data_IF_887819832429
#
_entry.id   IF_887819832429
#
_cell.length_a   1.000
_cell.length_b   1.000
_cell.length_c   1.000
_cell.angle_alpha   90.00
_cell.angle_beta   90.00
_cell.angle_gamma   90.00
#
_symmetry.space_group_name_H-M   'P 1'
#
loop_
_entity.id
_entity.type
_entity.pdbx_description
1 polymer ?
#
# COMPACT_ATOMS: atom_id res chain seq x y z
N UNK A 1 32.29 65.61 25.48
CA UNK A 1 31.21 66.23 26.22
C UNK A 1 30.40 66.46 25.38
N UNK A 2 29.04 65.45 25.86
CA UNK A 2 28.49 64.65 26.42
C UNK A 2 27.15 63.76 25.74
N UNK A 3 27.62 62.56 26.32
CA UNK A 3 26.76 61.14 26.40
C UNK A 3 25.24 61.79 26.30
N UNK A 4 24.50 60.73 25.49
CA UNK A 4 23.00 61.06 25.97
C UNK A 4 21.97 59.67 25.02
N UNK A 5 21.67 58.78 25.32
CA UNK A 5 21.09 56.92 25.33
C UNK A 5 19.27 57.35 24.79
N UNK A 6 19.39 55.93 24.00
CA UNK A 6 18.09 55.47 24.11
C UNK A 6 16.93 55.66 23.30
N UNK A 7 16.17 55.21 22.55
CA UNK A 7 15.81 53.13 22.34
C UNK A 7 15.21 52.64 21.54
N UNK A 8 15.93 51.30 20.65
CA UNK A 8 14.78 50.43 20.58
C UNK A 8 13.37 50.53 20.36
N UNK A 9 13.26 49.77 19.34
CA UNK A 9 11.91 49.46 19.09
C UNK A 9 12.45 48.53 18.31
N UNK A 10 12.40 47.44 18.86
CA UNK A 10 12.42 45.51 18.43
C UNK A 10 11.24 45.47 18.56
N UNK A 11 9.90 45.53 17.24
CA UNK A 11 8.63 45.01 17.98
C UNK A 11 9.06 43.22 17.49
N UNK A 12 8.78 42.37 18.53
CA UNK A 12 8.79 40.89 17.82
C UNK A 12 8.06 40.79 17.41
N UNK A 13 7.77 40.38 16.17
CA UNK A 13 6.50 39.40 15.96
C UNK A 13 6.76 38.19 16.45
N UNK A 14 5.61 37.60 16.35
CA UNK A 14 5.02 36.57 17.51
C UNK A 14 4.99 35.67 16.77
N UNK A 15 6.15 34.63 17.75
CA UNK A 15 6.58 33.20 17.10
C UNK A 15 5.08 32.22 16.69
N UNK A 16 3.84 32.57 16.62
CA UNK A 16 2.78 32.15 16.27
C UNK A 16 2.23 31.92 14.71
N UNK A 17 3.30 33.09 14.01
CA UNK A 17 2.66 32.46 12.42
C UNK A 17 3.86 31.44 11.45
N UNK A 18 4.62 30.79 12.07
CA UNK A 18 5.20 29.87 11.87
C UNK A 18 4.76 28.59 11.61
N UNK A 19 3.92 28.40 11.76
CA UNK A 19 3.55 26.90 11.45
C UNK A 19 2.79 26.78 10.23
N UNK A 20 3.92 27.07 8.96
CA UNK A 20 3.59 26.20 7.53
C UNK A 20 2.75 25.12 7.81
N UNK A 21 1.44 24.70 6.90
CA UNK A 21 0.86 23.44 6.83
C UNK A 21 2.45 22.94 6.87
N UNK A 22 2.82 21.45 7.91
CA UNK A 22 4.04 20.89 7.61
C UNK A 22 3.20 20.01 5.72
N UNK A 23 3.99 19.89 4.96
CA UNK A 23 3.19 18.73 4.06
C UNK A 23 3.12 17.76 4.72
N UNK A 24 2.17 16.77 3.83
CA UNK A 24 2.26 15.60 4.65
C UNK A 24 3.45 14.96 4.44
N UNK A 25 3.39 13.69 5.29
CA UNK A 25 5.52 13.30 5.18
C UNK A 25 4.73 12.20 4.51
N UNK A 26 5.47 12.65 3.04
CA UNK A 26 5.32 11.12 1.80
C UNK A 26 6.45 10.25 1.93
N UNK A 27 6.78 10.14 3.18
CA UNK A 27 6.98 8.33 3.14
C UNK A 27 5.98 7.35 3.70
N UNK A 28 6.65 6.50 2.58
CA UNK A 28 5.59 5.39 2.53
C UNK A 28 5.82 4.31 4.33
N UNK A 29 4.98 5.16 5.11
CA UNK A 29 5.07 4.96 6.29
C UNK A 29 3.90 4.15 7.14
N UNK A 30 2.78 3.93 6.33
CA UNK A 30 1.69 3.62 7.05
C UNK A 30 0.89 2.07 6.39
N UNK A 31 1.37 1.48 6.84
CA UNK A 31 0.93 -0.37 5.79
C UNK A 31 0.63 -1.14 7.01
N UNK A 32 -0.28 -1.89 6.27
CA UNK A 32 -0.65 -2.84 6.66
C UNK A 32 -0.69 -4.36 5.73
N UNK A 33 -1.05 -5.30 6.59
CA UNK A 33 -1.54 -6.37 6.01
C UNK A 33 -2.92 -7.22 6.75
N UNK A 34 -3.78 -7.71 5.91
CA UNK A 34 -4.56 -8.42 6.43
C UNK A 34 -5.23 -9.49 5.66
N UNK A 35 -5.19 -10.58 6.23
CA UNK A 35 -6.01 -11.59 5.59
C UNK A 35 -7.68 -11.24 6.20
N UNK A 36 -8.59 -11.08 5.08
CA UNK A 36 -9.75 -10.82 4.91
C UNK A 36 -10.54 -12.24 5.19
N UNK A 37 -10.38 -13.18 4.84
CA UNK A 37 -11.09 -14.10 4.74
C UNK A 37 -12.66 -13.84 3.90
N UNK A 38 -13.11 -12.98 2.92
CA UNK A 38 -12.97 -12.92 2.05
C UNK A 38 -13.29 -11.22 1.87
N UNK A 39 -13.58 -10.52 0.93
CA UNK A 39 -13.49 -9.05 0.47
C UNK A 39 -14.98 -9.15 -0.07
N UNK A 40 -16.32 -10.15 -0.32
CA UNK A 40 -17.25 -9.93 -0.94
C UNK A 40 -18.02 -8.90 -0.11
N UNK A 41 -18.57 -7.80 -0.25
CA UNK A 41 -19.39 -6.76 0.80
C UNK A 41 -19.05 -6.30 1.61
N UNK A 42 -17.34 -6.24 2.06
CA UNK A 42 -16.63 -6.03 3.51
C UNK A 42 -15.70 -4.62 3.04
N UNK A 43 -15.94 -4.27 1.29
CA UNK A 43 -14.78 -3.05 0.75
C UNK A 43 -15.24 -2.15 1.64
N UNK A 44 -16.21 -1.48 1.94
CA UNK A 44 -16.37 -0.39 2.96
C UNK A 44 -16.17 -0.84 4.53
N UNK A 45 -16.33 -1.53 4.77
CA UNK A 45 -15.46 -2.05 6.06
C UNK A 45 -14.08 -1.70 6.41
N UNK A 46 -13.33 -2.43 5.16
CA UNK A 46 -12.15 -2.60 5.52
C UNK A 46 -11.66 -0.94 4.93
N UNK A 47 -11.93 -0.51 4.22
CA UNK A 47 -11.62 1.03 3.93
C UNK A 47 -12.26 1.90 5.51
N UNK A 48 -12.94 1.84 5.71
CA UNK A 48 -13.43 2.80 7.00
C UNK A 48 -12.72 2.09 8.26
N UNK A 49 -12.16 0.94 8.50
CA UNK A 49 -10.94 0.64 9.43
C UNK A 49 -9.59 0.70 9.24
N UNK A 50 -9.20 0.83 7.69
CA UNK A 50 -8.54 1.43 7.31
C UNK A 50 -8.26 2.83 7.75
N UNK A 51 -8.88 3.93 7.35
CA UNK A 51 -9.26 5.17 8.00
C UNK A 51 -8.85 5.49 9.41
N UNK A 52 -9.89 4.25 10.14
CA UNK A 52 -9.21 4.23 11.84
C UNK A 52 -8.22 4.27 12.18
N UNK A 53 -7.64 3.65 11.59
CA UNK A 53 -6.26 3.00 12.02
C UNK A 53 -4.61 4.03 11.06
N UNK A 54 -5.54 4.80 10.60
CA UNK A 54 -4.34 5.74 9.48
C UNK A 54 -3.66 4.74 8.71
N UNK A 55 -4.37 4.08 8.25
CA UNK A 55 -3.46 2.99 7.39
C UNK A 55 -3.64 3.43 5.56
N UNK A 56 -2.64 3.76 5.32
CA UNK A 56 -2.68 4.27 3.51
C UNK A 56 -2.32 3.25 2.57
N UNK A 57 -1.89 2.39 2.91
CA UNK A 57 -1.43 0.83 2.05
C UNK A 57 -1.72 -0.01 2.93
N UNK A 58 -2.59 -0.90 1.85
CA UNK A 58 -3.36 -2.42 2.65
C UNK A 58 -2.97 -3.50 1.38
N UNK A 59 -2.26 -4.46 2.15
CA UNK A 59 -2.26 -5.64 1.12
C UNK A 59 -3.36 -6.46 2.19
N UNK A 60 -3.83 -7.17 0.95
CA UNK A 60 -4.99 -8.14 1.82
C UNK A 60 -5.19 -9.37 0.84
N UNK A 61 -5.19 -10.41 2.05
CA UNK A 61 -4.86 -11.90 1.37
C UNK A 61 -6.33 -12.49 1.80
N UNK A 62 -6.67 -14.10 1.27
CA UNK A 62 -8.00 -14.72 1.39
C UNK A 62 -9.35 -13.96 1.09
N UNK A 63 -8.87 -13.13 -0.57
CA UNK A 63 -9.98 -12.19 -0.99
C UNK A 63 -11.37 -12.98 -1.06
N UNK A 64 -11.28 -14.35 -1.53
CA UNK A 64 -12.11 -15.03 -2.23
C UNK A 64 -12.37 -14.31 -3.90
N UNK A 65 -12.10 -13.32 -4.38
CA UNK A 65 -12.38 -12.79 -5.67
C UNK A 65 -11.86 -13.49 -6.56
N UNK A 66 -12.89 -13.27 -7.56
CA UNK A 66 -12.36 -14.12 -8.60
C UNK A 66 -11.77 -12.79 -10.04
N UNK A 67 -10.99 -13.75 -10.92
CA UNK A 67 -11.00 -12.52 -11.74
C UNK A 67 -10.07 -12.17 -11.22
N UNK A 68 -8.82 -11.16 -12.19
CA UNK A 68 -8.36 -9.84 -11.78
C UNK A 68 -8.51 -8.65 -12.05
N UNK A 69 -8.10 -7.20 -11.83
CA UNK A 69 -8.20 -6.02 -11.98
C UNK A 69 -8.44 -5.11 -10.98
N UNK A 70 -8.59 -3.80 -11.28
CA UNK A 70 -8.25 -2.84 -10.35
C UNK A 70 -9.81 -1.89 -10.84
N UNK A 71 -10.18 -1.27 -9.80
CA UNK A 71 -11.39 -0.37 -9.07
C UNK A 71 -11.47 0.62 -8.47
N UNK A 72 -12.08 1.68 -8.37
CA UNK A 72 -12.06 2.64 -7.06
C UNK A 72 -13.15 1.95 -6.74
N UNK A 73 -13.10 1.60 -5.05
CA UNK A 73 -14.28 1.81 -3.81
C UNK A 73 -14.71 2.87 -3.18
N UNK A 74 -15.12 2.22 -2.01
CA UNK A 74 -15.41 3.51 -1.34
C UNK A 74 -14.81 4.38 -0.79
N UNK A 75 -15.01 5.51 -0.42
CA UNK A 75 -14.51 6.97 -0.62
C UNK A 75 -13.05 7.24 -1.38
N UNK A 76 -13.39 6.74 -2.60
CA UNK A 76 -12.19 6.62 -3.62
C UNK A 76 -10.91 5.84 -3.51
N UNK A 77 -10.69 4.95 -2.53
CA UNK A 77 -9.85 4.45 -2.23
C UNK A 77 -9.43 3.26 -4.04
N UNK A 78 -8.34 3.10 -4.06
CA UNK A 78 -8.17 2.17 -5.50
C UNK A 78 -8.02 0.71 -4.47
N UNK A 79 -8.62 -0.30 -5.49
CA UNK A 79 -8.78 -1.70 -5.03
C UNK A 79 -8.36 -2.42 -6.47
N UNK A 80 -6.61 -3.14 -6.35
CA UNK A 80 -6.40 -4.18 -7.12
C UNK A 80 -6.55 -5.33 -6.67
N UNK A 81 -6.66 -6.01 -7.11
CA UNK A 81 -7.12 -7.78 -6.66
C UNK A 81 -6.68 -8.75 -8.10
N UNK A 82 -5.54 -9.96 -7.57
CA UNK A 82 -5.53 -11.04 -8.08
C UNK A 82 -6.26 -12.43 -7.50
N UNK A 83 -7.12 -13.31 -8.02
CA UNK A 83 -7.88 -13.88 -7.55
C UNK A 83 -7.90 -15.16 -8.42
N UNK A 84 -8.90 -16.37 -8.06
CA UNK A 84 -9.10 -17.23 -9.24
C UNK A 84 -9.79 -17.12 -10.17
N UNK A 85 -9.42 -18.08 -11.49
CA UNK A 85 -10.19 -17.75 -12.84
C UNK A 85 -12.06 -18.16 -12.42
N UNK A 86 -12.76 -17.90 -12.68
CA UNK A 86 -13.98 -17.94 -13.12
C UNK A 86 -14.93 -19.51 -12.76
N UNK A 87 -14.02 -20.72 -13.39
CA UNK A 87 -14.40 -21.73 -13.23
C UNK A 87 -13.97 -22.09 -11.96
N UNK A 88 -13.09 -21.72 -11.59
CA UNK A 88 -12.69 -22.49 -9.76
C UNK A 88 -13.58 -21.62 -8.80
N UNK A 89 -13.22 -22.53 -7.33
CA UNK A 89 -14.21 -22.39 -6.31
C UNK A 89 -13.27 -20.97 -5.82
N UNK A 90 -13.50 -20.11 -5.95
CA UNK A 90 -13.06 -18.78 -5.03
C UNK A 90 -12.52 -19.28 -3.23
N UNK A 91 -11.29 -20.11 -3.01
CA UNK A 91 -10.42 -20.11 -1.81
C UNK A 91 -9.30 -18.92 -1.88
N UNK A 92 -8.60 -18.87 -2.60
CA UNK A 92 -7.39 -17.83 -2.75
C UNK A 92 -7.57 -16.55 -3.08
N UNK A 93 -7.19 -15.85 -3.51
CA UNK A 93 -6.71 -14.62 -3.87
C UNK A 93 -5.92 -13.26 -2.70
N UNK A 94 -5.56 -12.53 -3.71
CA UNK A 94 -4.56 -11.71 -3.31
C UNK A 94 -5.10 -10.14 -3.30
N UNK A 95 -4.99 -9.22 -2.87
CA UNK A 95 -5.39 -7.50 -3.14
C UNK A 95 -4.49 -6.25 -2.63
N UNK A 96 -4.64 -5.36 -3.20
CA UNK A 96 -4.29 -4.21 -2.87
C UNK A 96 -4.79 -3.12 -3.07
N UNK A 97 -4.82 -2.82 -1.77
CA UNK A 97 -6.15 -1.48 -1.27
C UNK A 97 -5.04 0.07 -0.79
N UNK A 98 -5.32 1.31 -1.72
CA UNK A 98 -4.47 2.28 -1.14
C UNK A 98 -5.17 3.66 -1.29
N UNK A 99 -5.13 4.25 -0.55
CA UNK A 99 -5.34 5.83 -0.22
C UNK A 99 -5.47 6.67 -1.60
N UNK A 100 -6.73 7.22 -1.57
CA UNK A 100 -6.98 7.68 -3.32
C UNK A 100 -5.98 9.14 -3.35
N UNK A 101 -5.24 9.57 -1.62
CA UNK A 101 -4.55 10.74 -1.74
C UNK A 101 -3.07 10.95 -1.59
N UNK A 102 -2.48 9.53 -1.91
CA UNK A 102 -1.42 8.63 -1.61
C UNK A 102 -0.14 8.51 -3.13
N UNK A 103 -1.14 8.61 -4.37
CA UNK A 103 -0.64 8.19 -5.22
C UNK A 103 -0.30 9.20 -6.71
N UNK A 104 0.72 9.09 -7.00
CA UNK A 104 1.05 10.02 -8.07
C UNK A 104 -0.08 9.12 -9.37
N UNK A 105 0.61 7.80 -9.20
CA UNK A 105 0.57 7.26 -10.16
C UNK A 105 0.08 5.54 -10.21
N UNK A 106 -0.40 4.90 -10.71
CA UNK A 106 -0.10 3.64 -10.76
C UNK A 106 0.33 2.88 -12.00
N UNK A 107 1.90 2.39 -12.28
CA UNK A 107 2.96 3.08 -12.98
C UNK A 107 2.31 1.68 -13.81
N UNK A 108 2.64 0.29 -13.11
CA UNK A 108 1.78 -0.85 -13.82
C UNK A 108 1.10 -1.89 -12.87
N UNK A 109 0.70 -3.02 -13.26
CA UNK A 109 -0.04 -4.04 -12.62
C UNK A 109 0.55 -5.06 -13.26
N UNK A 110 1.17 -6.33 -11.96
CA UNK A 110 1.55 -7.72 -12.65
C UNK A 110 0.67 -8.63 -11.69
N UNK A 111 -0.57 -9.57 -12.46
CA UNK A 111 -1.32 -10.47 -11.46
C UNK A 111 -0.54 -11.81 -12.07
N UNK A 112 0.65 -11.82 -11.54
CA UNK A 112 1.40 -13.32 -11.66
C UNK A 112 0.25 -14.74 -11.70
N UNK A 113 -0.17 -14.34 -10.59
CA UNK A 113 -1.50 -15.96 -10.18
C UNK A 113 -2.35 -15.41 -8.99
N UNK A 114 -3.39 -16.22 -8.34
CA UNK A 114 -4.12 -15.83 -7.33
C UNK A 114 -3.39 -15.79 -6.06
N UNK A 115 -2.16 -15.58 -5.86
CA UNK A 115 -1.39 -15.99 -4.83
C UNK A 115 -0.28 -14.45 -4.47
N UNK A 116 0.05 -14.25 -6.09
CA UNK A 116 0.93 -12.82 -6.17
C UNK A 116 0.25 -12.21 -6.82
N UNK A 117 0.42 -10.61 -6.58
CA UNK A 117 0.06 -9.54 -7.31
C UNK A 117 1.15 -8.61 -6.88
N UNK A 118 1.79 -7.74 -7.92
CA UNK A 118 2.97 -7.06 -7.72
C UNK A 118 2.36 -5.88 -8.66
N UNK A 119 2.72 -4.55 -7.86
CA UNK A 119 2.38 -3.74 -8.50
C UNK A 119 3.30 -2.38 -8.39
N UNK A 120 3.25 -1.57 -9.71
CA UNK A 120 4.88 -0.27 -9.53
C UNK A 120 3.92 0.76 -9.29
N UNK A 121 4.19 1.51 -8.21
CA UNK A 121 3.31 2.62 -7.51
C UNK A 121 4.43 3.99 -8.08
N UNK A 122 4.31 5.47 -8.30
CA UNK A 122 4.84 6.90 -8.13
C UNK A 122 3.92 7.04 -7.10
N UNK A 123 4.23 7.83 -5.72
CA UNK A 123 4.04 8.40 -4.71
C UNK A 123 4.38 9.85 -4.86
N UNK A 124 4.06 10.53 -4.13
CA UNK A 124 3.75 12.03 -3.62
C UNK A 124 4.84 13.06 -3.75
N UNK A 125 5.96 11.91 -3.15
CA UNK A 125 7.57 12.45 -2.81
C UNK A 125 8.61 11.81 -4.13
N UNK A 126 7.53 11.57 -5.39
CA UNK A 126 8.44 11.42 -6.12
C UNK A 126 9.40 9.62 -6.41
N UNK A 127 8.92 9.33 -5.41
CA UNK A 127 9.48 7.80 -4.79
C UNK A 127 8.79 6.91 -6.01
N UNK A 128 9.32 5.67 -6.00
CA UNK A 128 8.72 5.26 -6.66
C UNK A 128 8.97 3.62 -5.94
N UNK A 129 8.33 2.81 -5.86
CA UNK A 129 8.17 1.28 -5.30
C UNK A 129 7.03 0.03 -6.04
N UNK A 130 7.73 -0.68 -6.14
CA UNK A 130 7.18 -1.89 -6.16
C UNK A 130 6.61 -2.72 -5.06
N UNK A 131 5.47 -2.75 -5.06
CA UNK A 131 4.72 -3.53 -3.77
C UNK A 131 4.27 -5.15 -4.69
N UNK A 132 4.85 -5.57 -3.60
CA UNK A 132 4.37 -7.41 -4.17
C UNK A 132 3.39 -7.84 -2.55
N UNK A 133 2.33 -7.91 -3.59
CA UNK A 133 1.31 -8.76 -1.98
C UNK A 133 1.05 -10.34 -2.14
N UNK A 134 1.88 -11.05 -1.35
CA UNK A 134 1.86 -12.37 -1.60
C UNK A 134 0.58 -12.92 -0.52
N UNK A 135 0.66 -14.46 -1.17
CA UNK A 135 -0.29 -15.32 0.16
C UNK A 135 0.34 -16.45 0.49
N UNK A 136 1.42 -16.86 1.10
CA UNK A 136 1.87 -18.11 0.82
C UNK A 136 1.22 -19.83 0.98
N UNK A 137 1.51 -20.50 -0.07
CA UNK A 137 1.15 -22.24 0.36
C UNK A 137 0.69 -22.56 1.23
N UNK A 138 0.05 -23.51 1.73
CA UNK A 138 -0.52 -24.58 2.73
C UNK A 138 0.75 -25.17 3.85
N UNK A 139 0.91 -25.41 4.38
CA UNK A 139 1.60 -25.70 5.39
C UNK A 139 1.53 -27.65 4.67
N UNK A 140 0.22 -28.05 4.51
CA UNK A 140 0.18 -29.62 3.45
C UNK A 140 1.08 -29.29 1.97
N UNK A 141 1.42 -28.50 1.43
CA UNK A 141 1.97 -28.40 0.19
C UNK A 141 3.12 -29.05 -0.11
N UNK A 142 3.48 -29.35 -0.87
CA UNK A 142 4.80 -30.30 -1.50
C UNK A 142 6.02 -29.65 -1.72
N UNK A 143 7.00 -29.76 -1.27
CA UNK A 143 8.42 -28.93 -1.62
C UNK A 143 8.23 -28.42 -2.92
N UNK A 144 7.90 -28.67 -3.55
CA UNK A 144 7.80 -28.75 -5.28
C UNK A 144 7.33 -27.28 -5.25
N UNK A 145 5.93 -27.26 -4.83
CA UNK A 145 5.11 -26.17 -4.89
C UNK A 145 5.58 -24.49 -4.06
N UNK A 146 6.30 -25.30 -2.83
CA UNK A 146 6.60 -23.81 -2.10
C UNK A 146 7.85 -23.37 -2.86
N UNK A 147 8.57 -24.53 -3.56
CA UNK A 147 9.50 -24.15 -4.41
C UNK A 147 9.23 -23.03 -5.66
N UNK A 148 8.43 -23.52 -6.27
CA UNK A 148 7.82 -22.69 -7.47
C UNK A 148 6.99 -21.04 -6.57
N UNK A 149 6.44 -21.26 -5.36
CA UNK A 149 6.21 -20.12 -4.77
C UNK A 149 7.25 -19.19 -4.91
N UNK A 150 8.38 -19.29 -3.89
CA UNK A 150 9.48 -18.63 -3.19
C UNK A 150 10.69 -18.43 -4.76
N UNK A 151 10.54 -19.07 -5.64
CA UNK A 151 10.93 -18.70 -6.67
C UNK A 151 10.21 -17.51 -8.06
N UNK A 152 8.76 -17.69 -8.02
CA UNK A 152 8.04 -16.82 -8.25
C UNK A 152 8.28 -15.28 -7.22
N UNK A 153 8.19 -15.37 -6.49
CA UNK A 153 8.45 -13.99 -5.83
C UNK A 153 9.70 -13.28 -5.99
N UNK A 154 10.84 -14.27 -5.84
CA UNK A 154 11.91 -14.34 -6.12
C UNK A 154 12.33 -13.35 -7.47
N UNK A 155 11.53 -13.96 -8.98
CA UNK A 155 11.70 -13.16 -10.16
C UNK A 155 11.39 -12.25 -10.01
N UNK A 156 10.04 -11.78 -9.16
CA UNK A 156 9.26 -10.25 -9.09
C UNK A 156 9.93 -9.48 -8.29
N UNK A 157 11.09 -9.83 -7.67
CA UNK A 157 12.14 -9.01 -6.80
C UNK A 157 13.44 -8.83 -7.83
N UNK A 158 13.48 -10.14 -8.55
CA UNK A 158 14.83 -9.44 -9.55
C UNK A 158 14.52 -8.78 -10.99
N UNK A 159 13.52 -8.71 -11.22
CA UNK A 159 13.05 -7.74 -12.30
C UNK A 159 12.46 -6.21 -11.69
N UNK A 160 12.45 -5.97 -9.95
CA UNK A 160 12.12 -4.59 -9.81
C UNK A 160 13.03 -3.38 -10.28
N UNK A 161 13.07 -2.96 -10.62
CA UNK A 161 13.81 -1.74 -10.78
C UNK A 161 13.77 -0.77 -9.76
N UNK A 162 13.18 -0.32 -8.93
CA UNK A 162 12.62 0.34 -7.93
C UNK A 162 12.71 0.11 -6.32
N UNK A 163 12.46 0.39 -5.24
CA UNK A 163 12.18 0.04 -4.14
C UNK A 163 11.62 -0.89 -3.95
N UNK A 164 11.50 -1.80 -3.33
CA UNK A 164 10.82 -2.95 -3.01
C UNK A 164 9.97 -2.92 -1.82
N UNK A 165 8.66 -3.47 -1.89
CA UNK A 165 8.09 -3.51 -0.50
C UNK A 165 6.98 -4.97 -0.61
N UNK A 166 7.67 -6.28 -0.10
CA UNK A 166 6.71 -7.56 0.02
C UNK A 166 5.96 -7.53 0.92
N UNK A 167 4.90 -7.97 1.22
CA UNK A 167 3.70 -7.94 2.19
C UNK A 167 2.61 -9.16 1.67
N UNK A 168 2.28 -9.23 2.89
CA UNK A 168 1.21 -10.02 2.65
C UNK A 168 0.57 -10.81 3.95
N UNK A 169 0.93 -12.40 3.81
CA UNK A 169 0.83 -13.50 4.79
C UNK A 169 1.72 -14.50 4.41
N UNK A 170 2.76 -14.82 4.51
CA UNK A 170 4.14 -15.70 4.15
C UNK A 170 4.47 -16.65 5.48
N UNK A 171 3.35 -17.88 4.97
CA UNK A 171 3.68 -19.28 5.26
C UNK A 171 4.64 -19.69 5.45
#
# INVERSE_FOLDING_TARGET
MKEGTKNRDNEGMTNTERKGKQKPDNKLERIGTWNVRSIKGKEEEIVEEMLKQGIEILGITETKKKGKGIKRIHKGYWLLWSGVDEGRRAREGVGLIIAPNRLIDIISEEYVNERILTVKIKLLNDETWTLIVTYGENEDANKEKKEEYFMAIQQEIDEAESNVLIMGDLQ
#
